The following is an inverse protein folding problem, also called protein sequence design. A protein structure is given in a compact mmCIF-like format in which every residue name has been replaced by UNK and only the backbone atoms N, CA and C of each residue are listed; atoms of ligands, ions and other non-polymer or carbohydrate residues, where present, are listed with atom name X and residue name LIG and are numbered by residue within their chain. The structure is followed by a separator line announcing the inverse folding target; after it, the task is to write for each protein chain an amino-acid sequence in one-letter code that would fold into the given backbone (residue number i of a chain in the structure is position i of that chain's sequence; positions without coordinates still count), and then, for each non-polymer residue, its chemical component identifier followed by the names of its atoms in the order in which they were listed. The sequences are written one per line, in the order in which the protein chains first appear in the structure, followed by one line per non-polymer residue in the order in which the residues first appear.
data_IF_982000776046
#
_entry.id   IF_982000776046
#
_cell.length_a   1.000
_cell.length_b   1.000
_cell.length_c   1.000
_cell.angle_alpha   90.00
_cell.angle_beta   90.00
_cell.angle_gamma   90.00
#
_symmetry.space_group_name_H-M   'P 1'
#
loop_
_entity.id
_entity.type
_entity.pdbx_description
1 polymer ?
#
# COMPACT_ATOMS: atom_id res chain seq x y z
N UNK A 1 66.44 14.26 7.17
CA UNK A 1 65.17 13.62 6.31
C UNK A 1 63.91 13.68 7.04
N UNK A 2 63.01 14.76 6.52
CA UNK A 2 61.86 14.62 7.17
C UNK A 2 61.01 13.66 6.78
N UNK A 3 60.00 12.98 8.21
CA UNK A 3 59.10 11.72 7.90
C UNK A 3 57.87 12.65 7.92
N UNK A 4 56.49 12.92 6.96
CA UNK A 4 55.14 13.25 6.83
C UNK A 4 54.80 12.12 6.61
N UNK A 5 53.91 11.90 8.19
CA UNK A 5 53.02 10.93 8.25
C UNK A 5 51.69 11.77 8.18
N UNK A 6 51.05 11.12 6.92
CA UNK A 6 49.65 11.61 6.31
C UNK A 6 48.60 10.61 7.18
N UNK A 7 48.03 11.01 8.41
CA UNK A 7 46.75 9.92 9.32
C UNK A 7 45.42 10.08 8.29
N UNK A 8 44.84 9.45 7.46
CA UNK A 8 43.65 9.50 6.18
C UNK A 8 42.96 8.71 7.15
N UNK A 9 42.01 9.34 7.92
CA UNK A 9 40.85 9.31 8.75
C UNK A 9 39.91 8.42 7.72
N UNK A 10 39.66 7.57 7.21
CA UNK A 10 38.52 6.79 6.49
C UNK A 10 37.14 7.41 7.48
N UNK A 11 36.32 8.04 7.77
CA UNK A 11 35.30 7.75 8.26
C UNK A 11 34.08 7.31 7.21
N UNK A 12 33.92 5.80 7.93
CA UNK A 12 32.96 4.87 7.76
C UNK A 12 31.64 5.63 7.55
N UNK A 13 31.02 6.39 6.61
CA UNK A 13 29.98 7.33 6.56
C UNK A 13 28.59 5.55 6.55
N UNK A 14 28.33 4.88 7.76
CA UNK A 14 26.82 3.97 8.12
C UNK A 14 26.12 5.20 7.46
N UNK A 15 25.33 5.23 6.37
CA UNK A 15 24.54 5.13 5.61
C UNK A 15 23.44 4.01 5.83
N UNK A 16 22.42 4.13 7.31
CA UNK A 16 21.36 3.41 7.27
C UNK A 16 20.14 3.55 6.59
N UNK A 17 20.91 3.04 5.14
CA UNK A 17 19.54 2.56 4.56
C UNK A 17 18.41 1.72 4.78
N UNK A 18 16.77 2.59 5.37
CA UNK A 18 15.84 2.14 5.41
C UNK A 18 15.35 1.33 4.38
N UNK A 19 15.42 0.11 4.54
CA UNK A 19 15.29 -1.77 3.78
C UNK A 19 13.82 -0.95 3.04
N UNK A 20 13.35 -0.43 1.82
CA UNK A 20 11.78 -0.31 1.63
C UNK A 20 11.60 -1.87 1.12
N UNK A 21 10.73 -2.71 1.53
CA UNK A 21 10.12 -4.17 0.64
C UNK A 21 9.37 -3.40 0.02
N UNK A 22 9.47 -3.86 -1.31
CA UNK A 22 8.14 -3.43 -2.57
C UNK A 22 7.81 -4.84 -3.28
N UNK A 23 6.88 -5.38 -2.88
CA UNK A 23 6.25 -6.49 -3.36
C UNK A 23 4.13 -6.00 -4.71
N UNK A 24 4.90 -6.99 -5.63
CA UNK A 24 4.26 -7.18 -6.34
C UNK A 24 2.79 -8.27 -6.44
N UNK A 25 1.75 -7.84 -6.45
CA UNK A 25 0.54 -8.78 -6.68
C UNK A 25 0.01 -8.76 -7.43
N UNK A 26 -0.65 -10.06 -8.07
CA UNK A 26 -1.51 -9.90 -9.32
C UNK A 26 -3.11 -10.68 -8.69
N UNK A 27 -3.74 -9.66 -8.73
CA UNK A 27 -5.11 -9.67 -7.20
C UNK A 27 -6.28 -10.07 -8.23
N UNK A 28 -7.47 -10.94 -8.23
CA UNK A 28 -8.57 -11.38 -8.90
C UNK A 28 -9.50 -9.95 -8.43
N UNK A 29 -10.26 -9.69 -9.48
CA UNK A 29 -11.73 -8.42 -8.49
C UNK A 29 -12.53 -9.37 -8.04
N UNK A 30 -12.70 -8.77 -6.80
CA UNK A 30 -13.25 -8.58 -5.39
C UNK A 30 -12.53 -9.72 -4.36
N UNK A 31 -11.37 -9.76 -4.95
CA UNK A 31 -10.18 -11.01 -3.73
C UNK A 31 -9.74 -9.40 -2.65
N UNK A 32 -9.53 -9.87 -1.33
CA UNK A 32 -9.44 -9.47 -0.36
C UNK A 32 -7.72 -9.55 -0.04
N UNK A 33 -7.05 -8.56 -0.04
CA UNK A 33 -5.67 -8.26 -0.03
C UNK A 33 -5.61 -7.71 1.41
N UNK A 34 -5.07 -8.68 2.33
CA UNK A 34 -4.53 -7.91 3.80
C UNK A 34 -2.99 -7.90 3.86
N UNK A 35 -2.86 -5.97 3.87
CA UNK A 35 -1.77 -5.60 3.96
C UNK A 35 -0.35 -6.37 4.97
N UNK A 36 -1.04 -6.61 6.03
CA UNK A 36 -0.28 -7.33 7.44
C UNK A 36 0.55 -8.45 6.28
N UNK A 37 0.31 -9.24 5.73
CA UNK A 37 1.02 -10.16 4.71
C UNK A 37 2.00 -9.21 4.25
N UNK A 38 2.15 -8.02 3.78
CA UNK A 38 3.56 -7.75 3.27
C UNK A 38 4.13 -6.85 4.43
N UNK A 39 3.75 -6.79 5.79
CA UNK A 39 4.65 -6.42 6.79
C UNK A 39 3.63 -4.67 7.12
N UNK A 40 2.80 -4.64 6.34
CA UNK A 40 1.96 -3.02 5.99
C UNK A 40 0.70 -3.13 7.45
N UNK A 41 0.15 -2.32 7.44
CA UNK A 41 -0.70 -2.30 8.77
C UNK A 41 -2.32 -3.31 8.41
N UNK A 42 -2.52 -3.23 9.86
CA UNK A 42 -4.24 -4.15 9.82
C UNK A 42 -4.98 -3.17 8.44
N UNK A 43 -4.90 -3.45 7.79
CA UNK A 43 -6.04 -3.29 6.83
C UNK A 43 -6.07 -4.09 5.29
N UNK A 44 -7.12 -3.98 5.19
CA UNK A 44 -7.70 -5.06 4.03
C UNK A 44 -7.95 -4.01 2.71
N UNK A 45 -7.79 -4.28 1.25
CA UNK A 45 -8.06 -4.00 0.05
C UNK A 45 -8.92 -4.64 -0.87
N UNK A 46 -9.97 -4.65 -1.30
CA UNK A 46 -10.82 -5.41 -1.89
C UNK A 46 -10.70 -4.44 -3.48
N UNK A 47 -10.65 -4.93 -4.38
CA UNK A 47 -10.40 -4.10 -6.00
C UNK A 47 -11.74 -4.56 -6.25
N UNK A 48 -12.83 -3.58 -6.57
CA UNK A 48 -14.38 -4.23 -6.57
C UNK A 48 -14.46 -3.96 -8.23
N UNK A 49 -13.86 -3.67 -8.95
CA UNK A 49 -13.95 -3.21 -10.52
C UNK A 49 -13.05 -2.02 -11.13
N UNK A 50 -12.56 -2.62 -12.21
CA UNK A 50 -11.80 -2.25 -13.29
C UNK A 50 -12.53 -1.61 -15.04
N UNK A 51 -13.02 -0.01 -14.31
CA UNK A 51 -13.72 -0.12 -15.94
C UNK A 51 -12.51 0.52 -16.76
N UNK A 52 -12.58 0.64 -17.87
CA UNK A 52 -11.42 1.42 -18.87
C UNK A 52 -10.60 2.24 -18.27
N UNK A 53 -11.60 3.16 -17.86
CA UNK A 53 -10.62 4.49 -17.23
C UNK A 53 -10.59 4.42 -15.50
N UNK A 54 -11.55 3.83 -14.35
CA UNK A 54 -11.52 3.79 -13.45
C UNK A 54 -11.42 2.77 -12.29
N UNK A 55 -11.14 2.73 -11.30
CA UNK A 55 -10.85 1.74 -10.66
C UNK A 55 -11.64 1.86 -9.17
N UNK A 56 -12.33 0.81 -8.43
CA UNK A 56 -13.17 1.18 -7.49
C UNK A 56 -12.63 0.43 -6.44
N UNK A 57 -11.88 1.04 -5.28
CA UNK A 57 -11.04 0.00 -4.13
C UNK A 57 -12.27 0.02 -2.93
N UNK A 58 -12.61 -0.85 -2.13
CA UNK A 58 -12.85 -0.92 -0.69
C UNK A 58 -11.67 -1.08 0.07
N UNK A 59 -11.45 -0.33 0.78
CA UNK A 59 -10.63 -0.02 2.18
C UNK A 59 -11.30 -0.53 3.41
N UNK A 60 -10.75 -1.82 3.80
CA UNK A 60 -11.50 -2.05 5.08
C UNK A 60 -10.31 -1.99 6.34
N UNK A 61 -10.26 -1.18 7.30
CA UNK A 61 -9.43 -1.00 8.46
C UNK A 61 -10.21 -1.35 9.72
N UNK A 62 -9.31 -2.51 10.00
CA UNK A 62 -9.36 -3.05 11.73
C UNK A 62 -8.87 -2.28 12.29
N UNK A 63 -7.67 -1.49 12.34
CA UNK A 63 -7.48 -0.51 13.45
C UNK A 63 -8.22 0.50 13.78
N UNK A 64 -9.22 1.24 12.93
CA UNK A 64 -10.10 1.84 13.41
C UNK A 64 -11.47 1.56 13.19
N UNK A 65 -12.23 0.85 14.55
CA UNK A 65 -13.05 0.30 14.46
C UNK A 65 -13.79 1.33 14.91
N UNK A 66 -15.34 1.44 14.05
CA UNK A 66 -16.56 2.39 14.38
C UNK A 66 -17.42 1.73 15.03
N UNK A 67 -18.48 2.80 15.83
CA UNK A 67 -19.55 2.38 16.62
C UNK A 67 -20.70 2.88 15.48
N UNK A 68 -21.48 1.82 15.41
CA UNK A 68 -22.89 1.81 14.02
C UNK A 68 -24.22 1.84 15.08
N UNK A 69 -25.09 2.83 14.91
CA UNK A 69 -25.94 2.66 15.05
C UNK A 69 -27.04 1.88 13.69
N UNK A 70 -28.26 0.87 15.07
CA UNK A 70 -29.44 0.41 14.39
C UNK A 70 -30.33 0.64 15.06
N UNK A 71 -31.53 1.08 14.60
CA UNK A 71 -32.22 1.44 15.12
C UNK A 71 -32.57 2.15 16.29
N UNK A 72 -31.86 3.11 16.27
CA UNK A 72 -31.54 4.40 17.34
C UNK A 72 -30.64 4.08 18.34
N UNK A 73 -29.94 3.12 18.47
CA UNK A 73 -28.70 2.28 19.49
C UNK A 73 -27.60 2.36 19.14
N UNK A 74 -26.67 2.94 19.43
CA UNK A 74 -25.23 2.17 19.01
C UNK A 74 -25.12 0.36 19.89
N UNK A 75 -24.83 -0.15 18.90
CA UNK A 75 -25.33 -1.81 19.17
C UNK A 75 -23.86 -2.53 18.99
N UNK A 76 -23.21 -2.09 17.90
CA UNK A 76 -21.58 -2.84 17.81
C UNK A 76 -20.92 -2.23 16.87
N UNK A 77 -19.56 -2.75 17.29
CA UNK A 77 -18.06 -2.27 16.20
C UNK A 77 -17.83 -2.51 15.06
N UNK A 78 -18.02 -1.95 13.97
CA UNK A 78 -17.24 -2.38 12.13
C UNK A 78 -15.98 -1.84 12.19
N UNK A 79 -15.28 -2.36 11.62
CA UNK A 79 -14.41 -1.97 11.02
C UNK A 79 -14.53 -0.64 9.88
N UNK A 80 -13.93 0.42 10.11
CA UNK A 80 -13.77 1.84 9.28
C UNK A 80 -13.60 1.03 7.55
N UNK A 81 -15.00 1.25 6.95
CA UNK A 81 -14.75 0.62 5.84
C UNK A 81 -14.85 2.40 4.65
N UNK A 82 -14.19 2.43 3.85
CA UNK A 82 -13.83 3.72 2.79
C UNK A 82 -13.92 3.08 1.45
N UNK A 83 -14.61 3.68 0.61
CA UNK A 83 -14.81 2.99 -1.15
C UNK A 83 -14.00 4.38 -1.31
N UNK A 84 -13.13 4.06 -2.56
CA UNK A 84 -12.40 4.78 -3.47
C UNK A 84 -12.49 5.02 -4.48
N UNK A 85 -13.01 5.85 -5.06
CA UNK A 85 -12.61 5.38 -7.12
C UNK A 85 -11.65 6.37 -7.52
N UNK A 86 -11.00 5.63 -8.31
CA UNK A 86 -9.18 6.53 -8.71
C UNK A 86 -9.42 6.20 -10.50
N UNK A 87 -9.09 7.08 -10.95
CA UNK A 87 -8.83 7.51 -12.58
C UNK A 87 -7.07 6.52 -12.85
N UNK A 88 -7.60 5.83 -14.13
CA UNK A 88 -6.21 4.88 -14.56
C UNK A 88 -5.88 6.10 -15.60
N UNK A 89 -6.34 6.75 -16.21
CA UNK A 89 -6.18 7.28 -17.49
C UNK A 89 -5.43 8.60 -16.90
N UNK A 90 -4.51 9.17 -15.66
CA UNK A 90 -3.91 9.95 -15.40
C UNK A 90 -2.25 9.31 -15.28
N UNK A 91 -1.90 8.12 -15.81
CA UNK A 91 -0.75 8.62 -16.66
C UNK A 91 0.32 7.43 -16.25
N UNK A 92 0.43 7.78 -14.60
CA UNK A 92 0.71 7.46 -13.32
C UNK A 92 0.31 6.37 -12.71
N UNK A 93 1.39 5.50 -11.65
CA UNK A 93 1.23 4.79 -10.45
C UNK A 93 0.24 5.58 -9.47
N UNK A 94 -1.45 5.03 -9.63
CA UNK A 94 -2.17 5.51 -9.16
C UNK A 94 -2.09 4.83 -7.53
N UNK A 95 -2.06 5.69 -6.43
CA UNK A 95 -1.48 5.59 -4.93
C UNK A 95 -3.35 4.94 -4.84
N UNK A 96 -3.34 4.19 -4.53
CA UNK A 96 -4.61 3.67 -3.78
C UNK A 96 -4.69 3.65 -2.31
N UNK A 97 -4.04 3.37 -1.67
CA UNK A 97 -3.43 3.58 -0.43
C UNK A 97 -1.70 3.98 -0.05
N UNK A 98 -1.91 5.14 1.42
CA UNK A 98 -1.04 5.21 1.96
C UNK A 98 -1.16 5.31 3.34
N UNK A 99 -0.42 4.70 4.48
CA UNK A 99 -0.30 5.06 5.48
C UNK A 99 0.66 4.20 6.36
N UNK A 100 1.46 4.78 7.52
CA UNK A 100 2.76 4.27 8.11
C UNK A 100 3.57 3.69 7.39
N UNK A 101 3.91 3.95 6.50
CA UNK A 101 5.15 3.43 5.59
C UNK A 101 4.22 2.70 4.70
N UNK A 102 3.62 1.81 4.75
CA UNK A 102 2.63 1.45 3.61
C UNK A 102 2.05 2.40 2.23
N UNK A 103 2.56 1.77 1.36
CA UNK A 103 1.86 2.40 0.04
C UNK A 103 1.66 1.00 -0.52
N UNK A 104 0.27 1.48 -1.47
CA UNK A 104 -0.24 0.70 -2.48
C UNK A 104 -0.75 1.54 -3.27
N UNK A 105 -0.12 0.95 -4.83
CA UNK A 105 0.17 1.51 -5.96
C UNK A 105 -1.26 0.47 -6.87
N UNK A 106 -1.89 1.28 -7.89
CA UNK A 106 -1.88 0.40 -9.27
C UNK A 106 -0.98 0.35 -10.18
N UNK A 107 -1.37 -0.70 -10.83
CA UNK A 107 0.27 -0.75 -12.06
C UNK A 107 -0.62 -1.01 -13.02
N UNK A 108 -0.69 -0.25 -14.01
CA UNK A 108 -1.50 -0.77 -15.43
C UNK A 108 -0.32 -1.52 -16.29
N UNK A 109 -0.50 -2.80 -16.80
CA UNK A 109 0.13 -3.84 -17.46
C UNK A 109 -0.60 -4.85 -18.43
N UNK A 110 -0.52 -4.81 -19.86
CA UNK A 110 -1.35 -5.22 -20.29
C UNK A 110 -1.01 -6.57 -20.53
N UNK A 111 -0.22 -7.56 -19.65
CA UNK A 111 0.01 -8.66 -19.48
C UNK A 111 -0.57 -9.19 -17.82
N UNK A 112 -1.70 -8.08 -17.25
CA UNK A 112 -2.68 -8.67 -16.74
C UNK A 112 -3.93 -9.19 -17.76
N UNK A 113 -4.91 -10.64 -16.61
CA UNK A 113 -5.94 -10.93 -16.27
C UNK A 113 -6.87 -9.81 -16.70
N UNK A 114 -7.77 -9.83 -17.73
CA UNK A 114 -9.37 -9.07 -17.58
C UNK A 114 -9.75 -8.51 -15.97
N UNK A 115 -9.94 -9.74 -15.42
CA UNK A 115 -10.71 -10.24 -14.45
C UNK A 115 -9.45 -10.15 -13.38
N UNK A 116 -8.59 -9.38 -13.35
CA UNK A 116 -7.34 -9.28 -12.38
C UNK A 116 -6.78 -7.75 -11.97
N UNK A 117 -6.68 -7.43 -11.26
CA UNK A 117 -5.36 -5.82 -11.05
C UNK A 117 -4.01 -6.15 -10.88
N UNK A 118 -2.89 -5.58 -11.25
CA UNK A 118 -1.75 -5.86 -10.83
C UNK A 118 -1.34 -4.52 -9.82
N UNK A 119 -1.03 -5.13 -8.51
CA UNK A 119 -0.88 -3.91 -7.48
C UNK A 119 0.81 -3.79 -7.26
N UNK A 120 0.99 -2.78 -6.96
CA UNK A 120 2.88 -2.51 -6.01
C UNK A 120 2.16 -2.12 -4.77
N UNK A 121 2.91 -3.33 -3.66
CA UNK A 121 2.53 -2.84 -2.00
C UNK A 121 4.17 -2.39 -1.86
N UNK A 122 4.48 -1.24 -1.20
CA UNK A 122 5.38 -0.72 -0.72
C UNK A 122 5.48 -0.65 0.39
N UNK A 123 6.53 -1.20 1.00
CA UNK A 123 6.27 -1.11 3.18
C UNK A 123 7.73 -0.59 3.61
N UNK A 124 7.83 0.51 4.16
CA UNK A 124 9.29 0.98 4.33
C UNK A 124 9.28 1.10 6.09
N UNK A 125 10.60 0.43 6.51
CA UNK A 125 11.06 0.24 7.96
C UNK A 125 11.63 0.60 8.68
#
# INVERSE_FOLDING_TARGET
MKQIFRAISIGAFLTSSVLAQQTTLDVEIGQRVKLQNSGGPNVELIINGVDQFDISVTIIDYEHMRFVRTNGNYGYRQPGITNKQFKIADRGPTRLFHRGGCSVYYVPSMDTRMNHAKLEVKVEH
#
